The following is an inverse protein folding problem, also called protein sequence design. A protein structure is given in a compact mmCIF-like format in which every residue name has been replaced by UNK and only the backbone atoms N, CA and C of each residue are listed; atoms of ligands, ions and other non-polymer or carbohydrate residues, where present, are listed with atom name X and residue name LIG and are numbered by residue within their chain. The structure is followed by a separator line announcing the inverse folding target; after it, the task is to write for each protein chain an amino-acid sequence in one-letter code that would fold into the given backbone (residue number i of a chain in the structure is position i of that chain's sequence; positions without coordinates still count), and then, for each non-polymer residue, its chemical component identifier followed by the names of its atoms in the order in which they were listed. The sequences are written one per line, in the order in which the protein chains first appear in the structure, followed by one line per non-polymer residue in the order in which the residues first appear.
data_IF_845195206374
#
_entry.id   IF_845195206374
#
_cell.length_a   1.000
_cell.length_b   1.000
_cell.length_c   1.000
_cell.angle_alpha   90.00
_cell.angle_beta   90.00
_cell.angle_gamma   90.00
#
_symmetry.space_group_name_H-M   'P 1'
#
loop_
_entity.id
_entity.type
_entity.pdbx_description
1 polymer ?
#
# COMPACT_ATOMS: atom_id res chain seq x y z
N UNK A 1 22.40 -3.58 4.02
CA UNK A 1 22.18 -3.18 2.52
C UNK A 1 21.50 -3.98 1.73
N UNK A 2 20.69 -3.30 0.74
CA UNK A 2 19.63 -4.14 -0.40
C UNK A 2 20.10 -3.43 -1.36
N UNK A 3 20.59 -3.73 -3.31
CA UNK A 3 20.51 -3.44 -3.95
C UNK A 3 20.23 -3.99 -5.14
N UNK A 4 19.21 -2.48 -5.97
CA UNK A 4 18.22 -3.26 -6.72
C UNK A 4 18.29 -2.95 -8.12
N UNK A 5 19.22 -3.67 -9.16
CA UNK A 5 19.63 -3.25 -10.50
C UNK A 5 18.37 -3.15 -11.61
N UNK A 6 18.44 -2.66 -12.13
CA UNK A 6 17.49 -2.74 -13.52
C UNK A 6 17.66 -2.16 -14.82
N UNK A 7 18.18 -3.21 -16.21
CA UNK A 7 17.82 -2.27 -17.11
C UNK A 7 16.28 -2.01 -17.82
N UNK A 8 16.29 -0.46 -17.35
CA UNK A 8 15.16 0.45 -17.92
C UNK A 8 14.02 0.57 -19.31
N UNK A 9 15.20 0.15 -20.64
CA UNK A 9 15.02 0.63 -21.89
C UNK A 9 13.91 0.40 -22.55
N UNK A 10 13.58 -0.85 -22.48
CA UNK A 10 12.46 -1.67 -23.06
C UNK A 10 11.40 -0.84 -22.07
N UNK A 11 11.61 -1.18 -20.85
CA UNK A 11 10.29 -1.21 -20.19
C UNK A 11 10.01 0.31 -20.02
N UNK A 12 10.86 1.24 -20.59
CA UNK A 12 10.44 2.70 -20.53
C UNK A 12 9.86 2.97 -21.90
N UNK A 13 10.27 2.56 -22.81
CA UNK A 13 9.54 2.75 -24.26
C UNK A 13 8.38 2.68 -24.37
N UNK A 14 8.08 1.02 -24.02
CA UNK A 14 7.01 0.02 -23.95
C UNK A 14 5.45 0.76 -23.14
N UNK A 15 6.29 1.19 -22.42
CA UNK A 15 5.34 1.61 -21.02
C UNK A 15 4.68 3.19 -21.62
N UNK A 16 5.71 4.08 -22.58
CA UNK A 16 5.23 5.23 -22.98
C UNK A 16 4.16 5.40 -24.17
N UNK A 17 4.56 4.07 -24.98
CA UNK A 17 3.68 3.71 -26.22
C UNK A 17 2.19 3.54 -25.83
N UNK A 18 2.29 2.80 -24.60
CA UNK A 18 0.34 2.26 -23.88
C UNK A 18 -0.02 3.38 -23.33
N UNK A 19 0.70 4.25 -22.91
CA UNK A 19 0.33 5.42 -22.43
C UNK A 19 0.08 6.45 -23.93
N UNK A 20 0.13 6.82 -24.66
CA UNK A 20 -0.15 7.21 -25.54
C UNK A 20 -1.09 6.55 -26.81
N UNK A 21 -1.14 5.53 -26.87
CA UNK A 21 -2.04 5.11 -27.45
C UNK A 21 -3.91 4.63 -26.14
N UNK A 22 -3.39 5.08 -25.03
CA UNK A 22 -4.54 4.96 -24.17
C UNK A 22 -5.46 3.08 -23.30
N UNK A 23 -4.01 2.27 -23.85
CA UNK A 23 -4.26 1.32 -23.93
C UNK A 23 -4.51 0.20 -22.24
N UNK A 24 -5.51 -0.60 -22.17
CA UNK A 24 -5.67 -0.70 -20.83
C UNK A 24 -5.22 -2.25 -20.58
N UNK A 25 -4.35 -2.21 -21.31
CA UNK A 25 -3.15 -3.38 -21.03
C UNK A 25 -2.02 -3.08 -20.30
N UNK A 26 -2.21 -1.80 -20.13
CA UNK A 26 -0.88 -1.03 -19.54
C UNK A 26 -0.51 -1.30 -18.09
N UNK A 27 -1.99 -1.60 -17.13
CA UNK A 27 -1.92 -2.18 -15.47
C UNK A 27 -1.46 -3.59 -15.80
N UNK A 28 -1.06 -4.74 -16.65
CA UNK A 28 -0.41 -5.93 -17.13
C UNK A 28 0.68 -6.24 -16.68
N UNK A 29 1.83 -4.91 -17.16
CA UNK A 29 3.07 -5.02 -17.05
C UNK A 29 4.07 -5.00 -15.52
N UNK A 30 3.26 -4.76 -14.36
CA UNK A 30 3.58 -4.29 -13.16
C UNK A 30 4.15 -3.25 -12.88
N UNK A 31 3.66 -2.19 -13.96
CA UNK A 31 3.85 -0.87 -14.06
C UNK A 31 3.28 -0.10 -13.28
N UNK A 32 2.84 1.10 -13.21
CA UNK A 32 1.84 2.03 -12.55
C UNK A 32 1.97 3.11 -13.22
N UNK A 33 0.89 4.12 -13.21
CA UNK A 33 1.13 5.54 -13.58
C UNK A 33 0.83 6.56 -12.87
N UNK A 34 1.30 7.49 -12.92
CA UNK A 34 1.29 8.52 -11.96
C UNK A 34 0.11 9.70 -12.14
N UNK A 35 -0.98 9.51 -11.57
CA UNK A 35 -1.97 10.52 -11.37
C UNK A 35 -2.22 11.73 -10.61
N UNK A 36 -0.83 12.54 -10.88
CA UNK A 36 -1.40 13.31 -9.67
C UNK A 36 -1.31 14.89 -10.87
N UNK A 37 -2.16 15.39 -10.04
CA UNK A 37 -3.24 16.81 -10.77
C UNK A 37 -2.33 17.68 -11.43
N UNK A 38 -2.24 18.43 -12.34
CA UNK A 38 -1.31 19.43 -13.38
C UNK A 38 0.32 18.76 -13.89
N UNK A 39 0.00 17.34 -13.34
CA UNK A 39 1.49 16.74 -13.47
C UNK A 39 1.37 15.90 -14.77
N UNK A 40 2.63 15.88 -16.25
CA UNK A 40 2.69 14.60 -16.84
C UNK A 40 2.20 13.38 -16.21
N UNK A 41 1.69 12.73 -17.26
CA UNK A 41 1.27 11.10 -17.35
C UNK A 41 2.22 10.24 -17.07
N UNK A 42 2.99 9.89 -16.41
CA UNK A 42 4.09 9.24 -16.50
C UNK A 42 4.10 7.95 -16.21
N UNK A 43 4.83 6.89 -16.60
CA UNK A 43 5.06 5.40 -16.10
C UNK A 43 5.99 5.15 -14.51
N UNK A 44 5.51 4.23 -13.95
CA UNK A 44 6.52 4.09 -12.70
C UNK A 44 6.83 2.87 -12.61
N UNK A 45 7.23 2.34 -11.95
CA UNK A 45 7.68 0.41 -11.83
C UNK A 45 7.59 0.63 -9.92
N UNK A 46 6.70 0.10 -9.10
CA UNK A 46 6.93 -0.17 -7.95
C UNK A 46 7.36 -1.58 -7.22
N UNK A 47 8.08 -1.90 -6.25
CA UNK A 47 8.41 -2.84 -5.47
C UNK A 47 8.69 -2.75 -4.23
N UNK A 48 7.96 -3.85 -3.15
CA UNK A 48 7.75 -3.61 -2.01
C UNK A 48 9.26 -4.34 -1.39
N UNK A 49 9.94 -3.60 -0.47
CA UNK A 49 11.02 -4.10 0.06
C UNK A 49 11.24 -4.24 1.50
N UNK A 50 10.88 -5.33 2.26
CA UNK A 50 11.66 -5.58 3.40
C UNK A 50 12.43 -5.18 3.81
N UNK A 51 12.51 -4.38 5.33
CA UNK A 51 13.33 -3.54 5.55
C UNK A 51 13.57 -4.02 7.34
N UNK A 52 15.11 -3.65 8.25
CA UNK A 52 15.25 -3.85 9.46
C UNK A 52 14.04 -3.32 10.31
N UNK A 53 13.89 -3.82 11.43
CA UNK A 53 12.20 -3.41 12.36
C UNK A 53 12.74 -1.80 12.93
N UNK A 54 14.46 -1.97 12.79
CA UNK A 54 14.78 -1.02 13.55
C UNK A 54 15.81 0.22 13.39
N UNK A 55 16.21 0.05 11.92
CA UNK A 55 16.96 0.61 11.22
C UNK A 55 16.30 2.16 10.20
N UNK A 56 17.34 3.49 10.49
CA UNK A 56 17.11 3.71 9.27
C UNK A 56 17.41 3.95 8.25
N UNK A 57 15.97 3.87 7.01
CA UNK A 57 16.95 3.73 6.05
C UNK A 57 16.94 4.71 5.09
N UNK A 58 17.97 4.75 3.86
CA UNK A 58 18.20 5.90 3.43
C UNK A 58 18.67 4.99 1.79
N UNK A 59 17.76 6.00 0.70
CA UNK A 59 18.24 5.44 -0.61
C UNK A 59 19.00 6.09 -1.49
N UNK A 60 20.02 5.42 -1.77
CA UNK A 60 21.36 5.91 -3.24
C UNK A 60 20.66 5.45 -4.50
N UNK A 61 20.86 6.06 -5.08
CA UNK A 61 20.46 6.59 -6.60
C UNK A 61 21.64 6.48 -7.29
N UNK A 62 21.96 5.82 -8.12
CA UNK A 62 22.59 5.89 -9.60
C UNK A 62 22.14 5.53 -10.87
N UNK A 63 22.13 6.41 -11.77
CA UNK A 63 21.05 6.42 -13.00
C UNK A 63 22.57 6.58 -13.68
N UNK A 64 22.44 5.83 -14.75
CA UNK A 64 23.44 5.89 -15.86
C UNK A 64 22.75 5.74 -16.77
N UNK A 65 23.45 6.56 -18.28
CA UNK A 65 23.02 6.46 -19.53
C UNK A 65 21.78 7.18 -19.87
N UNK A 66 21.51 8.27 -19.05
CA UNK A 66 20.26 9.18 -19.00
C UNK A 66 20.34 10.28 -20.49
N UNK A 67 19.42 9.77 -21.22
CA UNK A 67 19.44 10.49 -22.78
C UNK A 67 17.74 11.30 -22.66
N UNK A 68 17.96 12.69 -23.29
CA UNK A 68 17.18 13.84 -23.38
C UNK A 68 16.33 13.22 -24.76
N UNK A 69 15.08 13.05 -24.81
CA UNK A 69 14.18 12.67 -25.64
C UNK A 69 13.38 14.13 -26.42
N UNK A 70 13.44 15.19 -27.15
CA UNK A 70 12.73 16.74 -27.34
C UNK A 70 11.13 16.01 -27.80
N UNK A 71 10.26 16.68 -27.54
CA UNK A 71 9.05 16.55 -27.93
C UNK A 71 8.11 17.48 -28.62
N UNK A 72 7.93 17.26 -29.57
CA UNK A 72 7.24 18.37 -30.20
C UNK A 72 6.20 19.06 -30.41
N UNK A 73 5.32 18.30 -28.76
CA UNK A 73 3.65 18.41 -28.07
C UNK A 73 4.10 18.73 -26.89
N UNK A 74 3.54 19.22 -26.09
CA UNK A 74 3.56 18.84 -24.01
C UNK A 74 2.94 17.47 -24.07
N UNK A 75 3.94 17.01 -23.21
CA UNK A 75 3.32 15.70 -22.68
C UNK A 75 1.73 15.57 -22.36
N UNK A 76 0.67 14.28 -22.15
CA UNK A 76 -0.44 14.18 -21.55
C UNK A 76 -0.61 14.42 -20.25
N UNK A 77 -1.64 15.41 -19.58
CA UNK A 77 -1.56 15.92 -18.76
C UNK A 77 -2.92 15.35 -17.99
N UNK A 78 -2.18 14.62 -16.23
CA UNK A 78 -3.37 14.39 -15.55
C UNK A 78 -4.31 15.87 -15.54
N UNK A 79 -5.45 15.58 -15.39
CA UNK A 79 -6.45 16.37 -15.27
C UNK A 79 -7.49 16.14 -14.23
N UNK A 80 -7.83 17.10 -13.26
CA UNK A 80 -8.68 16.56 -12.20
C UNK A 80 -10.10 16.26 -12.89
N UNK A 81 -10.78 15.19 -11.86
CA UNK A 81 -12.35 15.33 -12.02
C UNK A 81 -13.55 16.12 -12.30
N UNK A 82 -13.07 17.63 -11.48
CA UNK A 82 -13.88 18.57 -12.04
C UNK A 82 -13.47 19.46 -13.19
N UNK A 83 -12.50 19.06 -14.05
CA UNK A 83 -12.12 19.39 -15.42
C UNK A 83 -11.36 21.14 -14.88
N UNK A 84 -10.78 21.11 -14.29
CA UNK A 84 -10.11 22.41 -13.44
C UNK A 84 -8.83 22.63 -14.57
N UNK A 85 -8.98 23.96 -15.46
CA UNK A 85 -7.93 24.71 -16.22
C UNK A 85 -6.61 24.12 -15.63
N UNK A 86 -5.97 23.36 -16.66
CA UNK A 86 -4.15 22.77 -16.09
C UNK A 86 -3.85 23.92 -16.97
N UNK A 87 -2.89 24.94 -15.56
CA UNK A 87 -1.66 25.67 -15.72
C UNK A 87 -0.67 25.50 -15.90
N UNK A 88 0.11 24.76 -16.95
CA UNK A 88 1.33 23.80 -17.01
C UNK A 88 2.45 25.24 -17.21
N UNK A 89 2.03 26.41 -17.46
CA UNK A 89 2.68 27.34 -18.04
C UNK A 89 3.78 27.53 -16.22
N UNK A 90 2.75 27.82 -15.40
CA UNK A 90 3.05 28.23 -13.93
C UNK A 90 3.29 26.92 -12.85
N UNK A 91 3.68 25.55 -13.44
CA UNK A 91 3.71 23.89 -13.01
C UNK A 91 5.00 24.52 -12.20
N UNK A 92 5.13 24.34 -10.94
CA UNK A 92 6.23 24.55 -9.71
C UNK A 92 7.58 23.59 -9.63
N UNK A 93 7.06 22.92 -10.88
CA UNK A 93 8.53 22.07 -11.25
C UNK A 93 9.12 22.37 -12.38
N UNK A 94 9.97 22.19 -12.79
CA UNK A 94 11.45 22.14 -14.16
C UNK A 94 11.21 20.29 -14.24
N UNK A 95 11.85 19.54 -13.66
CA UNK A 95 11.45 17.91 -13.82
C UNK A 95 10.75 17.12 -12.85
N UNK A 96 10.04 16.25 -13.72
CA UNK A 96 8.89 15.30 -13.20
C UNK A 96 8.66 13.97 -13.59
N UNK A 97 8.84 12.99 -12.93
CA UNK A 97 9.12 13.43 -11.01
C UNK A 97 10.58 14.25 -10.72
N UNK A 98 10.99 14.26 -9.70
CA UNK A 98 12.41 14.49 -9.10
C UNK A 98 13.15 13.66 -9.06
N UNK A 99 13.22 12.90 -8.94
CA UNK A 99 14.01 11.75 -8.83
C UNK A 99 13.51 10.36 -9.70
N UNK A 100 14.86 9.84 -10.29
CA UNK A 100 14.45 8.66 -10.99
C UNK A 100 14.04 7.18 -10.25
N UNK A 101 14.38 7.29 -8.78
CA UNK A 101 13.97 6.06 -7.49
C UNK A 101 13.72 7.39 -6.33
N UNK A 102 12.41 6.58 -5.76
CA UNK A 102 12.45 7.00 -4.52
C UNK A 102 11.79 5.82 -3.72
N UNK A 103 11.81 5.92 -2.61
CA UNK A 103 10.73 5.40 -1.47
C UNK A 103 9.86 6.03 -0.18
N UNK A 104 8.89 5.35 -0.09
CA UNK A 104 7.77 5.81 0.77
C UNK A 104 8.33 5.70 2.55
N UNK A 105 7.42 6.48 2.97
CA UNK A 105 7.67 6.27 4.55
C UNK A 105 7.78 5.10 4.62
N UNK A 106 8.30 4.30 5.59
CA UNK A 106 8.16 2.89 5.93
C UNK A 106 6.70 2.78 6.58
N UNK A 107 6.46 1.62 6.42
CA UNK A 107 4.83 1.11 7.01
C UNK A 107 5.10 -0.33 7.07
N UNK A 108 3.93 -0.90 8.18
CA UNK A 108 3.97 -2.20 8.92
C UNK A 108 2.88 -2.97 8.42
N UNK A 109 3.03 -4.02 7.66
CA UNK A 109 2.00 -5.15 7.62
C UNK A 109 2.25 -6.39 8.25
N UNK A 110 0.96 -6.18 9.21
CA UNK A 110 1.57 -7.40 10.33
C UNK A 110 2.77 -8.18 10.98
N UNK A 111 3.43 -6.45 11.21
CA UNK A 111 4.98 -6.71 12.42
C UNK A 111 6.01 -7.15 11.19
N UNK A 112 6.36 -7.01 9.74
CA UNK A 112 6.74 -6.71 8.76
C UNK A 112 7.26 -5.27 8.29
N UNK A 113 8.16 -4.43 8.65
CA UNK A 113 8.52 -3.23 7.98
C UNK A 113 8.93 -3.33 6.93
N UNK A 114 7.81 -2.34 6.32
CA UNK A 114 8.37 -2.12 4.74
C UNK A 114 8.89 -1.13 3.73
N UNK A 115 9.46 -0.47 2.50
CA UNK A 115 8.76 0.63 2.11
C UNK A 115 8.78 0.11 0.61
N UNK A 116 7.74 1.05 0.22
CA UNK A 116 7.71 0.86 -1.51
C UNK A 116 8.89 1.66 -2.25
N UNK A 117 9.61 0.94 -2.82
CA UNK A 117 10.74 1.67 -3.83
C UNK A 117 9.82 2.38 -4.95
N UNK A 118 9.42 3.13 -5.82
CA UNK A 118 9.28 3.78 -7.08
C UNK A 118 10.39 3.76 -7.67
N UNK A 119 10.40 3.17 -8.72
CA UNK A 119 11.35 3.34 -10.09
C UNK A 119 10.59 4.50 -11.24
N UNK A 120 11.08 5.67 -11.52
CA UNK A 120 10.72 6.61 -12.61
C UNK A 120 11.59 6.31 -13.76
N UNK A 121 11.54 5.19 -14.73
CA UNK A 121 12.45 5.20 -15.61
C UNK A 121 12.14 6.14 -16.89
N UNK A 122 11.18 7.51 -16.78
CA UNK A 122 10.85 8.48 -17.79
C UNK A 122 10.89 9.51 -16.66
N UNK A 123 11.59 11.01 -16.88
CA UNK A 123 11.31 12.30 -16.40
C UNK A 123 11.20 13.29 -17.28
N UNK A 124 10.17 13.82 -17.16
CA UNK A 124 9.63 15.02 -18.02
C UNK A 124 10.54 16.38 -17.94
N UNK A 125 11.07 16.99 -18.54
CA UNK A 125 11.78 18.51 -18.07
C UNK A 125 11.37 19.65 -18.72
N UNK A 126 10.53 20.27 -18.21
CA UNK A 126 9.69 21.47 -18.90
C UNK A 126 10.28 22.68 -19.55
N UNK A 127 11.69 22.91 -19.33
CA UNK A 127 12.57 24.06 -19.65
C UNK A 127 12.59 23.58 -20.72
N UNK A 128 13.24 22.19 -21.48
CA UNK A 128 13.55 21.95 -22.71
C UNK A 128 12.51 20.81 -23.56
N UNK A 129 10.99 21.01 -22.96
CA UNK A 129 10.07 20.32 -23.59
C UNK A 129 10.72 18.61 -24.12
N UNK A 130 11.08 17.91 -22.79
CA UNK A 130 11.59 16.66 -23.52
C UNK A 130 11.44 15.76 -22.23
N UNK A 131 11.53 14.41 -22.69
CA UNK A 131 11.76 13.23 -21.93
C UNK A 131 12.99 13.03 -21.85
N UNK A 132 13.31 12.45 -20.05
CA UNK A 132 14.68 12.38 -19.84
C UNK A 132 14.54 10.48 -19.57
N UNK A 133 14.79 9.69 -20.80
CA UNK A 133 14.95 8.44 -20.21
C UNK A 133 16.08 8.03 -19.72
N UNK A 134 16.14 6.91 -18.36
CA UNK A 134 17.04 6.45 -17.62
C UNK A 134 17.30 4.86 -18.27
N UNK A 135 18.17 4.50 -18.95
CA UNK A 135 18.29 3.28 -19.40
C UNK A 135 18.68 2.33 -18.12
N UNK A 136 19.93 2.87 -17.28
CA UNK A 136 20.12 1.95 -16.78
C UNK A 136 20.43 2.62 -14.99
N UNK A 137 19.44 1.93 -14.21
CA UNK A 137 19.53 2.30 -12.47
C UNK A 137 19.85 1.17 -11.82
N UNK A 138 20.72 1.49 -10.53
CA UNK A 138 20.88 1.02 -9.33
C UNK A 138 20.19 2.10 -8.36
N UNK A 139 19.61 1.09 -7.64
CA UNK A 139 18.81 1.99 -6.19
C UNK A 139 19.71 0.68 -4.88
N UNK A 140 20.02 1.35 -4.43
CA UNK A 140 20.61 0.80 -3.29
C UNK A 140 20.10 1.43 -1.63
N UNK A 141 19.49 0.52 -0.80
CA UNK A 141 18.67 1.43 0.31
C UNK A 141 20.36 0.25 1.54
N UNK A 142 20.27 1.15 1.84
CA UNK A 142 21.44 1.59 3.42
C UNK A 142 20.55 1.47 4.41
N UNK A 143 21.00 0.81 5.34
CA UNK A 143 20.38 0.79 6.47
C UNK A 143 21.40 1.09 7.74
N UNK A 144 21.08 2.23 9.04
CA UNK A 144 22.17 2.76 9.91
C UNK A 144 20.89 2.80 11.39
N UNK A 145 22.04 2.95 12.20
CA UNK A 145 21.11 3.18 13.03
C UNK A 145 20.59 4.50 13.64
N UNK A 146 19.66 4.96 14.34
CA UNK A 146 19.77 6.12 15.09
C UNK A 146 17.98 6.24 15.15
N UNK A 147 17.02 7.34 15.03
CA UNK A 147 15.89 7.02 15.47
C UNK A 147 14.69 6.99 14.00
N UNK A 148 14.30 5.73 13.81
CA UNK A 148 13.61 5.29 13.00
C UNK A 148 11.83 5.81 12.54
N UNK A 149 11.79 6.08 11.26
CA UNK A 149 10.18 6.43 10.82
C UNK A 149 9.16 4.85 11.43
N UNK A 150 8.62 4.80 12.12
CA UNK A 150 7.70 3.29 12.05
C UNK A 150 8.78 2.12 12.45
N UNK A 151 9.43 2.52 13.77
CA UNK A 151 9.72 0.87 14.42
C UNK A 151 8.67 0.05 14.44
N UNK A 152 9.23 -1.09 14.36
CA UNK A 152 8.77 -2.63 15.12
C UNK A 152 9.53 -2.96 16.47
N UNK A 153 8.72 -2.64 17.64
CA UNK A 153 9.49 -2.70 18.78
C UNK A 153 9.61 -4.61 19.10
N UNK A 154 8.97 -5.23 18.95
CA UNK A 154 8.94 -6.68 19.02
C UNK A 154 8.34 -7.38 17.48
N UNK A 155 9.33 -7.71 17.00
CA UNK A 155 9.46 -8.34 15.33
C UNK A 155 9.54 -9.50 15.65
N UNK A 156 9.29 -10.18 16.70
CA UNK A 156 9.26 -11.84 16.94
C UNK A 156 8.01 -12.10 17.59
N UNK A 157 7.39 -11.24 17.99
CA UNK A 157 5.92 -11.68 18.70
C UNK A 157 5.06 -11.89 18.14
N UNK A 158 4.93 -11.72 16.83
CA UNK A 158 3.79 -11.95 15.99
C UNK A 158 3.35 -13.36 15.00
N UNK A 159 2.66 -14.03 15.47
CA UNK A 159 2.32 -14.86 14.87
C UNK A 159 2.30 -14.79 13.10
N UNK A 160 2.65 -15.55 11.86
CA UNK A 160 2.65 -15.05 10.51
C UNK A 160 1.91 -17.01 10.07
N UNK A 161 0.81 -16.53 9.68
CA UNK A 161 0.39 -17.96 9.23
C UNK A 161 0.95 -18.28 7.76
N UNK A 162 0.89 -18.81 7.33
CA UNK A 162 1.21 -19.84 6.15
C UNK A 162 0.98 -19.04 5.15
N UNK A 163 -0.31 -18.56 4.77
CA UNK A 163 -1.20 -17.76 3.75
C UNK A 163 -0.24 -16.17 3.60
N UNK A 164 0.04 -15.57 4.90
CA UNK A 164 0.96 -14.24 4.92
C UNK A 164 1.87 -14.58 4.62
N UNK A 165 2.75 -15.48 4.64
CA UNK A 165 4.23 -15.90 4.42
C UNK A 165 4.28 -15.47 2.69
N UNK A 166 2.95 -16.68 2.19
CA UNK A 166 2.78 -16.44 0.64
C UNK A 166 2.81 -15.19 0.14
N UNK A 167 1.38 -14.85 0.71
CA UNK A 167 1.15 -13.46 0.53
C UNK A 167 2.67 -12.28 -0.12
N UNK A 168 3.90 -12.54 1.05
CA UNK A 168 4.90 -11.73 1.57
C UNK A 168 5.77 -12.43 0.18
N UNK A 169 5.92 -13.55 -0.07
CA UNK A 169 6.60 -14.10 -1.56
C UNK A 169 6.30 -13.26 -2.63
N UNK A 170 4.70 -13.36 -3.03
CA UNK A 170 4.52 -12.55 -3.58
C UNK A 170 4.66 -10.82 -3.84
N UNK A 171 4.58 -10.44 -2.62
CA UNK A 171 4.29 -9.08 -2.49
C UNK A 171 5.67 -7.94 -2.44
N UNK A 172 6.99 -8.89 -1.75
CA UNK A 172 8.13 -8.43 -1.53
C UNK A 172 9.23 -9.08 -2.05
N UNK A 173 10.14 -8.35 -2.99
CA UNK A 173 11.27 -8.77 -3.54
C UNK A 173 12.24 -9.61 -2.63
N UNK A 174 12.42 -9.13 -1.74
CA UNK A 174 13.65 -9.68 -0.42
C UNK A 174 12.41 -10.73 0.52
N UNK A 175 11.63 -10.93 0.87
CA UNK A 175 10.80 -11.94 2.00
C UNK A 175 11.46 -13.11 2.37
N UNK A 176 12.45 -13.36 1.41
CA UNK A 176 13.56 -14.48 2.46
C UNK A 176 14.30 -14.25 3.27
N UNK A 177 14.12 -12.99 3.31
CA UNK A 177 14.86 -12.33 4.92
C UNK A 177 14.23 -12.51 6.15
N UNK A 178 13.10 -12.64 5.87
CA UNK A 178 12.02 -13.29 6.78
C UNK A 178 11.80 -14.25 7.86
N UNK A 179 12.83 -14.40 8.70
CA UNK A 179 12.31 -16.07 9.76
C UNK A 179 11.13 -16.53 9.35
N UNK A 180 11.28 -17.96 9.02
CA UNK A 180 10.43 -18.53 8.64
C UNK A 180 10.19 -19.67 9.98
N UNK A 181 11.02 -19.89 10.25
CA UNK A 181 10.87 -21.16 11.60
C UNK A 181 11.34 -20.39 12.95
N UNK A 182 10.18 -20.56 13.85
CA UNK A 182 10.06 -20.00 14.95
C UNK A 182 9.83 -21.65 15.19
N UNK A 183 10.57 -22.27 16.72
CA UNK A 183 10.55 -23.80 16.45
C UNK A 183 10.03 -23.96 18.03
N UNK A 184 9.49 -22.86 18.58
CA UNK A 184 8.19 -22.61 19.62
C UNK A 184 7.31 -22.40 19.13
N UNK A 185 6.82 -22.18 17.78
CA UNK A 185 5.16 -21.68 17.67
C UNK A 185 4.72 -22.56 16.94
N UNK A 186 3.40 -23.55 17.97
CA UNK A 186 2.22 -24.43 17.08
C UNK A 186 2.12 -23.59 16.04
N UNK A 187 2.22 -25.20 14.99
CA UNK A 187 1.84 -24.41 13.43
C UNK A 187 0.65 -24.32 13.40
N UNK A 188 0.28 -22.96 13.47
CA UNK A 188 -1.40 -22.48 13.55
C UNK A 188 -1.34 -21.91 11.23
N UNK A 189 -2.30 -22.85 11.27
CA UNK A 189 -2.50 -23.05 9.81
C UNK A 189 -3.27 -21.51 9.26
N UNK A 190 -4.61 -20.86 10.01
CA UNK A 190 -4.82 -19.84 9.41
C UNK A 190 -4.84 -18.95 10.54
N UNK A 191 -5.27 -17.18 9.41
CA UNK A 191 -5.14 -16.22 10.00
C UNK A 191 -6.08 -16.59 11.13
N UNK A 192 -6.16 -15.16 12.46
CA UNK A 192 -6.87 -14.76 13.16
C UNK A 192 -7.99 -13.81 12.78
N UNK A 193 -9.07 -14.02 12.90
CA UNK A 193 -9.89 -13.26 12.51
C UNK A 193 -11.07 -12.43 13.51
N UNK A 194 -10.76 -10.93 13.19
CA UNK A 194 -11.61 -10.41 14.23
C UNK A 194 -12.78 -10.05 13.43
N UNK A 195 -14.07 -10.74 13.39
CA UNK A 195 -15.83 -10.11 12.73
C UNK A 195 -16.42 -9.12 13.43
N UNK A 196 -16.27 -7.88 13.24
CA UNK A 196 -17.38 -7.15 13.41
C UNK A 196 -18.42 -7.21 12.85
N UNK A 197 -19.77 -7.03 13.31
CA UNK A 197 -20.90 -7.37 12.82
C UNK A 197 -21.96 -6.56 13.70
N UNK A 198 -22.89 -6.29 13.22
CA UNK A 198 -24.11 -5.44 13.57
C UNK A 198 -24.92 -6.70 14.32
N UNK A 199 -24.87 -6.75 15.74
CA UNK A 199 -25.98 -7.89 15.97
C UNK A 199 -27.07 -8.56 15.35
N UNK A 200 -27.82 -7.53 14.68
CA UNK A 200 -28.96 -7.98 13.25
C UNK A 200 -28.36 -8.72 12.07
N UNK A 201 -26.88 -8.87 11.92
CA UNK A 201 -26.26 -9.36 10.60
C UNK A 201 -25.86 -10.80 11.16
N UNK A 202 -26.07 -11.22 12.54
CA UNK A 202 -24.74 -12.28 13.22
C UNK A 202 -25.43 -13.16 12.32
N UNK A 203 -26.49 -13.14 12.37
CA UNK A 203 -26.92 -15.06 11.56
C UNK A 203 -26.70 -15.34 10.46
N UNK A 204 -26.81 -14.25 9.26
CA UNK A 204 -25.90 -14.39 8.08
C UNK A 204 -24.67 -14.08 7.83
N UNK A 205 -23.81 -14.10 8.64
CA UNK A 205 -22.29 -14.06 8.92
C UNK A 205 -22.17 -15.49 9.55
N UNK A 206 -22.43 -16.33 9.83
CA UNK A 206 -22.44 -17.31 10.78
C UNK A 206 -22.21 -18.47 9.80
N UNK A 207 -22.71 -18.76 8.32
CA UNK A 207 -22.01 -20.01 7.80
C UNK A 207 -20.22 -19.62 7.11
N UNK A 208 -20.26 -17.89 7.16
CA UNK A 208 -19.11 -17.62 6.38
C UNK A 208 -18.16 -18.37 7.45
N UNK A 209 -18.18 -17.36 8.86
CA UNK A 209 -17.45 -17.92 10.41
C UNK A 209 -17.21 -19.11 10.49
N UNK A 210 -18.14 -20.52 10.51
CA UNK A 210 -18.36 -21.86 10.33
C UNK A 210 -17.29 -22.33 9.01
N UNK A 211 -17.25 -21.41 8.19
CA UNK A 211 -16.49 -22.46 7.34
C UNK A 211 -14.82 -21.58 7.12
N UNK A 212 -14.70 -20.74 8.12
CA UNK A 212 -13.24 -20.18 8.08
C UNK A 212 -12.52 -20.84 9.37
N UNK A 213 -13.66 -21.59 9.92
CA UNK A 213 -13.13 -22.26 11.61
C UNK A 213 -12.88 -23.46 11.32
N UNK A 214 -13.61 -24.13 10.51
CA UNK A 214 -13.73 -25.28 9.28
C UNK A 214 -11.93 -25.34 8.45
N UNK A 215 -11.68 -24.51 7.96
CA UNK A 215 -10.32 -24.45 7.15
C UNK A 215 -9.08 -23.77 8.24
N UNK A 216 -9.50 -23.81 9.38
CA UNK A 216 -8.33 -24.08 10.40
C UNK A 216 -8.27 -22.37 10.60
N UNK A 217 -8.79 -22.03 10.63
CA UNK A 217 -9.05 -19.82 11.47
C UNK A 217 -9.12 -20.04 12.50
N UNK A 218 -8.87 -19.24 13.25
CA UNK A 218 -9.56 -18.57 14.67
C UNK A 218 -10.24 -17.41 13.87
N UNK A 219 -11.67 -17.57 14.81
CA UNK A 219 -12.80 -16.39 14.42
C UNK A 219 -13.14 -16.24 15.57
N UNK A 220 -13.01 -15.08 16.11
CA UNK A 220 -13.74 -14.01 17.71
C UNK A 220 -14.74 -13.44 16.62
N UNK A 221 -15.50 -12.44 17.21
CA UNK A 221 -16.60 -11.82 16.97
C UNK A 221 -16.94 -10.61 17.95
N UNK A 222 -17.10 -9.37 17.47
CA UNK A 222 -17.64 -8.41 17.91
C UNK A 222 -19.08 -8.00 17.35
N UNK A 223 -19.61 -7.99 18.20
CA UNK A 223 -21.43 -8.24 17.87
C UNK A 223 -21.62 -6.53 18.15
N UNK A 224 -21.98 -5.68 17.04
CA UNK A 224 -22.61 -4.06 17.38
C UNK A 224 -24.05 -4.04 17.50
N UNK A 225 -24.12 -3.70 18.89
CA UNK A 225 -25.77 -3.03 19.00
C UNK A 225 -26.08 -2.26 18.24
N UNK A 226 -27.14 -1.87 18.33
CA UNK A 226 -27.90 -0.84 17.47
C UNK A 226 -27.66 0.71 17.88
N UNK A 227 -27.68 0.71 19.53
CA UNK A 227 -27.55 2.06 19.99
C UNK A 227 -26.15 2.93 19.43
N UNK A 228 -25.08 2.03 19.10
CA UNK A 228 -23.69 2.19 18.23
C UNK A 228 -23.40 2.15 17.56
N UNK A 229 -24.33 1.38 16.59
CA UNK A 229 -23.90 0.59 15.37
C UNK A 229 -23.88 1.85 14.03
N UNK A 230 -24.12 3.11 14.83
CA UNK A 230 -23.31 4.44 13.50
C UNK A 230 -22.45 5.00 13.96
N UNK A 231 -21.62 4.79 15.18
CA UNK A 231 -21.29 5.74 15.87
C UNK A 231 -19.65 4.72 15.71
N UNK A 232 -18.93 4.95 14.23
CA UNK A 232 -17.29 4.81 13.87
C UNK A 232 -16.03 5.29 14.58
N UNK A 233 -15.97 6.14 15.54
CA UNK A 233 -15.03 6.34 16.42
C UNK A 233 -15.63 5.23 17.58
N UNK A 234 -16.52 4.95 18.09
CA UNK A 234 -17.07 3.88 19.11
C UNK A 234 -16.88 2.12 18.86
N UNK A 235 -17.27 2.23 17.65
CA UNK A 235 -16.56 1.32 16.62
C UNK A 235 -15.22 0.99 16.70
N UNK A 236 -14.83 1.87 16.16
CA UNK A 236 -12.95 2.03 16.24
C UNK A 236 -12.68 1.74 17.55
N UNK A 237 -12.91 2.24 18.57
CA UNK A 237 -12.37 2.03 20.50
C UNK A 237 -12.77 0.32 20.75
N UNK A 238 -13.57 0.09 20.41
CA UNK A 238 -14.47 -1.22 20.95
C UNK A 238 -13.08 -2.47 20.01
N UNK A 239 -13.38 -2.50 18.96
CA UNK A 239 -11.53 -2.92 18.43
C UNK A 239 -10.61 -2.78 18.70
N UNK A 240 -10.10 -1.67 19.03
CA UNK A 240 -8.88 -1.33 19.92
C UNK A 240 -8.71 -1.80 21.31
N UNK A 241 -9.64 -1.62 21.94
CA UNK A 241 -9.73 -2.55 23.22
C UNK A 241 -10.06 -4.15 23.00
N UNK A 242 -10.34 -4.41 22.20
CA UNK A 242 -10.34 -5.70 21.77
C UNK A 242 -8.82 -6.28 21.27
N UNK A 243 -7.98 -5.65 20.23
CA UNK A 243 -6.58 -5.98 20.32
C UNK A 243 -5.95 -5.36 21.39
N UNK A 244 -5.58 -4.15 21.87
CA UNK A 244 -5.20 -4.33 23.65
C UNK A 244 -5.20 -5.34 24.61
N UNK A 245 -6.84 -6.19 24.45
CA UNK A 245 -7.06 -7.31 25.61
C UNK A 245 -5.90 -8.25 25.44
N UNK A 246 -5.75 -8.74 23.80
CA UNK A 246 -4.89 -9.47 23.74
C UNK A 246 -3.48 -9.12 23.97
N UNK A 247 -3.07 -8.34 23.52
CA UNK A 247 -1.52 -7.81 24.05
C UNK A 247 -1.57 -7.79 25.50
N UNK A 248 -2.47 -7.41 26.70
CA UNK A 248 -2.71 -7.27 27.93
C UNK A 248 -2.26 -9.00 28.46
N UNK A 249 -2.86 -9.96 27.54
CA UNK A 249 -2.74 -11.08 28.09
C UNK A 249 -1.66 -12.30 27.49
N UNK A 250 -0.97 -10.83 26.93
CA UNK A 250 0.36 -11.83 26.24
C UNK A 250 0.04 -12.65 25.02
N UNK A 251 -1.28 -12.93 24.60
CA UNK A 251 -1.39 -13.20 23.57
C UNK A 251 -1.58 -12.50 21.84
N UNK A 252 -1.42 -13.23 20.64
CA UNK A 252 -0.76 -12.66 19.49
C UNK A 252 -2.37 -12.06 19.43
N UNK A 253 -2.66 -10.76 18.98
CA UNK A 253 -3.96 -10.17 17.85
C UNK A 253 -4.31 -10.70 17.26
N UNK A 254 -5.83 -10.32 16.54
CA UNK A 254 -6.13 -10.42 15.23
C UNK A 254 -5.48 -10.20 14.35
N UNK A 255 -5.59 -11.11 13.11
CA UNK A 255 -4.58 -10.59 12.03
C UNK A 255 -5.29 -10.01 10.58
N UNK A 256 -6.72 -10.15 10.62
CA UNK A 256 -7.52 -10.15 9.98
C UNK A 256 -8.92 -9.28 10.32
N UNK A 257 -9.23 -7.99 10.07
CA UNK A 257 -10.57 -7.38 10.34
C UNK A 257 -11.29 -7.89 9.66
N UNK A 258 -12.58 -8.09 9.60
CA UNK A 258 -13.52 -8.54 8.37
C UNK A 258 -14.71 -7.55 9.13
N UNK A 259 -14.92 -5.93 7.99
CA UNK A 259 -16.24 -5.60 8.89
C UNK A 259 -17.68 -5.93 7.96
N UNK A 260 -18.40 -6.78 8.66
CA UNK A 260 -19.88 -6.81 7.93
C UNK A 260 -20.87 -5.78 8.55
N UNK A 261 -21.24 -5.27 7.55
CA UNK A 261 -22.62 -4.55 7.79
C UNK A 261 -22.67 -3.74 6.32
N UNK A 262 -24.01 -2.50 6.20
CA UNK A 262 -24.60 -1.71 5.23
C UNK A 262 -24.08 0.02 5.68
N UNK A 263 -23.79 0.51 4.61
CA UNK A 263 -23.81 2.25 4.50
C UNK A 263 -25.01 2.59 4.53
N UNK A 264 -26.38 1.92 4.58
CA UNK A 264 -27.53 2.50 4.56
C UNK A 264 -28.01 3.13 5.58
N UNK A 265 -28.53 3.90 5.79
CA UNK A 265 -29.08 4.61 6.89
C UNK A 265 -30.13 4.12 7.79
N UNK A 266 -30.37 2.46 7.44
CA UNK A 266 -31.15 1.34 7.94
C UNK A 266 -30.19 0.59 8.70
N UNK A 267 -30.94 0.48 9.75
CA UNK A 267 -30.45 -0.57 11.54
C UNK A 267 -29.49 -0.97 11.19
N UNK A 268 -28.77 -1.45 10.10
CA UNK A 268 -27.96 -2.65 10.38
C UNK A 268 -26.59 -1.93 9.94
N UNK A 269 -26.39 -1.27 9.51
CA UNK A 269 -24.81 -0.52 9.35
C UNK A 269 -24.00 -0.73 10.48
N UNK A 270 -22.77 -1.30 10.24
CA UNK A 270 -21.39 -1.53 10.85
C UNK A 270 -20.96 -0.44 10.06
N UNK A 271 -20.62 1.19 10.25
CA UNK A 271 -20.34 2.07 9.79
C UNK A 271 -18.69 2.21 9.62
N UNK A 272 -18.22 2.30 8.31
CA UNK A 272 -17.57 2.56 8.43
C UNK A 272 -16.66 4.26 8.56
N UNK A 273 -15.44 4.34 8.61
CA UNK A 273 -15.05 6.56 8.96
C UNK A 273 -15.76 7.23 7.69
N UNK A 274 -16.24 6.87 6.87
CA UNK A 274 -16.65 7.37 5.53
C UNK A 274 -17.95 8.13 5.93
N UNK A 275 -18.60 7.90 6.81
CA UNK A 275 -20.08 7.90 7.05
C UNK A 275 -20.01 10.05 7.30
N UNK A 276 -18.97 10.41 8.33
CA UNK A 276 -18.71 11.78 8.97
C UNK A 276 -18.42 13.08 7.86
N UNK A 277 -18.20 12.49 6.83
CA UNK A 277 -18.05 12.88 5.41
C UNK A 277 -18.91 13.00 4.51
N UNK A 278 -19.63 12.35 4.34
CA UNK A 278 -20.93 12.00 3.02
C UNK A 278 -21.93 13.72 4.46
N UNK A 279 -21.76 13.56 5.14
CA UNK A 279 -22.81 14.43 5.38
C UNK A 279 -22.46 15.92 5.68
N UNK A 280 -21.18 15.95 4.93
CA UNK A 280 -20.28 17.42 4.53
C UNK A 280 -20.01 17.78 3.06
N UNK A 281 -20.80 16.66 2.10
CA UNK A 281 -20.52 16.08 0.55
C UNK A 281 -19.52 16.24 0.29
N UNK A 282 -18.13 16.07 0.89
CA UNK A 282 -17.04 15.21 0.32
C UNK A 282 -16.99 14.06 -0.08
N UNK A 283 -16.89 13.40 -0.83
CA UNK A 283 -16.64 12.18 -1.07
C UNK A 283 -14.85 12.21 -1.33
N UNK A 284 -14.68 11.26 -0.02
CA UNK A 284 -13.31 10.90 -0.28
C UNK A 284 -12.98 9.45 -0.66
N UNK A 285 -12.64 9.03 -2.01
CA UNK A 285 -12.02 7.68 -2.63
C UNK A 285 -10.76 8.23 -2.83
N UNK A 286 -10.14 7.22 -1.95
CA UNK A 286 -8.47 6.83 -2.09
C UNK A 286 -8.16 5.62 -1.87
#
# INVERSE_FOLDING_TARGET
TVSISADLKEIAESSLQLIKNQDEDFLNCGTGINYEYNKPILPYISRFIVIPPQAVVRLNVEAEDVRAVPLDSYPPLCLDSELRPVDFVNADYDIYPQSFAEISSPFIIRGVRMVKLSVNPVRYQKSTNSYLFCDNLRATLEFSDGDPVNPVENPNRQHRSREFLKFLDDFAENSDIISRDHPDDPIHFGDHYLVVTHEGCLEYAAPFIEWRRKTGHDVDILSIPNNISRDSDRIKALIQERYDSYLNEGLDPFDQLLLIGDRSNYAWGVVGPWQLEADRGERIWD
#
